data_IF_249214289240
#
_entry.id   IF_249214289240
#
_cell.length_a   1.000
_cell.length_b   1.000
_cell.length_c   1.000
_cell.angle_alpha   90.00
_cell.angle_beta   90.00
_cell.angle_gamma   90.00
#
_symmetry.space_group_name_H-M   'P 1'
#
loop_
_entity.id
_entity.type
_entity.pdbx_description
1 polymer ?
#
# COMPACT_ATOMS: atom_id res chain seq x y z
N UNK A 1 -6.75 -7.98 5.89
CA UNK A 1 -7.50 -9.24 5.43
C UNK A 1 -8.30 -8.69 4.40
N UNK A 2 -8.81 -9.73 4.05
CA UNK A 2 -9.54 -9.88 2.13
C UNK A 2 -10.32 -10.90 1.82
N UNK A 3 -10.64 -12.13 3.16
CA UNK A 3 -11.18 -13.10 3.34
C UNK A 3 -12.68 -12.56 4.63
N UNK A 4 -12.38 -11.48 5.21
CA UNK A 4 -13.66 -11.16 5.63
C UNK A 4 -14.42 -10.03 4.82
N UNK A 5 -15.87 -9.68 5.42
CA UNK A 5 -16.76 -9.15 4.60
C UNK A 5 -16.92 -7.78 5.44
N UNK A 6 -16.58 -6.17 5.88
CA UNK A 6 -16.56 -5.33 6.59
C UNK A 6 -18.10 -4.30 5.77
N UNK A 7 -18.69 -4.33 6.98
CA UNK A 7 -19.99 -3.44 6.30
C UNK A 7 -19.78 -2.48 8.04
N UNK A 8 -19.72 -1.09 6.81
CA UNK A 8 -20.22 0.14 8.12
C UNK A 8 -21.60 0.81 8.05
N UNK A 9 -22.44 1.02 8.22
CA UNK A 9 -23.08 1.90 8.37
C UNK A 9 -23.96 3.18 9.16
N UNK A 10 -23.98 4.37 9.10
CA UNK A 10 -24.29 5.41 10.03
C UNK A 10 -25.43 5.74 9.62
N UNK A 11 -26.06 6.41 10.17
CA UNK A 11 -27.58 6.84 10.34
C UNK A 11 -27.34 8.22 10.70
N UNK A 12 -28.19 9.49 9.30
CA UNK A 12 -27.87 10.65 9.54
C UNK A 12 -29.24 11.14 8.87
N UNK A 13 -29.57 11.68 9.97
CA UNK A 13 -31.32 12.37 9.90
C UNK A 13 -32.06 11.71 9.34
N UNK A 14 -32.19 10.09 10.19
CA UNK A 14 -33.26 8.96 9.69
C UNK A 14 -32.73 8.67 8.42
N UNK A 15 -31.55 8.80 7.88
CA UNK A 15 -31.69 7.93 6.48
C UNK A 15 -30.72 7.41 6.45
N UNK A 16 -30.30 6.18 6.58
CA UNK A 16 -29.40 5.14 6.54
C UNK A 16 -28.05 5.13 5.27
N UNK A 17 -26.71 5.66 5.64
CA UNK A 17 -25.56 5.66 5.06
C UNK A 17 -24.83 4.70 4.79
N UNK A 18 -24.28 4.04 3.90
CA UNK A 18 -23.17 2.99 4.23
C UNK A 18 -22.28 2.98 3.00
N UNK A 19 -21.31 4.04 4.54
CA UNK A 19 -19.68 4.36 3.88
C UNK A 19 -18.61 3.31 3.50
N UNK A 20 -18.53 1.91 3.95
CA UNK A 20 -18.39 0.48 4.10
C UNK A 20 -18.74 -0.53 3.68
N UNK A 21 -18.17 -0.96 2.57
CA UNK A 21 -18.97 -2.15 2.44
C UNK A 21 -17.77 -3.32 1.39
N UNK A 22 -17.03 -4.04 2.01
CA UNK A 22 -16.29 -5.02 1.10
C UNK A 22 -16.92 -5.94 0.81
N UNK A 23 -16.46 -6.63 -0.26
CA UNK A 23 -17.24 -8.11 -1.11
C UNK A 23 -16.44 -9.32 -0.23
N UNK A 24 -15.34 -9.37 0.38
CA UNK A 24 -15.33 -10.42 1.76
C UNK A 24 -14.88 -11.45 0.40
N UNK A 25 -14.12 -12.89 0.69
CA UNK A 25 -13.48 -13.81 0.02
C UNK A 25 -12.37 -13.32 -1.40
N UNK A 26 -11.96 -11.62 -1.65
CA UNK A 26 -11.55 -11.40 -2.92
C UNK A 26 -10.09 -11.29 -2.46
N UNK A 27 -9.28 -10.62 -3.29
CA UNK A 27 -7.90 -10.23 -3.20
C UNK A 27 -7.75 -9.01 -2.53
N UNK A 28 -6.62 -8.28 -2.02
CA UNK A 28 -6.48 -6.60 -1.71
C UNK A 28 -6.71 -5.88 -2.47
N UNK A 29 -5.91 -5.89 -3.69
CA UNK A 29 -6.04 -4.86 -4.76
C UNK A 29 -7.77 -4.95 -4.87
N UNK A 30 -8.41 -5.53 -4.79
CA UNK A 30 -10.23 -6.18 -5.16
C UNK A 30 -10.74 -4.70 -4.08
N UNK A 31 -10.32 -5.40 -2.97
CA UNK A 31 -10.99 -4.83 -1.75
C UNK A 31 -10.31 -2.93 -1.93
N UNK A 32 -8.85 -3.11 -1.89
CA UNK A 32 -9.06 -0.90 -2.03
C UNK A 32 -9.44 -0.58 -3.04
N UNK A 33 -9.96 -1.37 -4.40
CA UNK A 33 -10.59 -0.69 -5.72
C UNK A 33 -12.17 -0.81 -5.14
N UNK A 34 -12.52 -1.78 -4.36
CA UNK A 34 -14.20 -1.52 -3.84
C UNK A 34 -14.22 0.06 -2.95
N UNK A 35 -13.33 -0.06 -2.22
CA UNK A 35 -13.30 0.79 -1.17
C UNK A 35 -13.19 2.41 -1.91
N UNK A 36 -11.96 2.64 -2.58
CA UNK A 36 -11.81 3.72 -3.05
C UNK A 36 -12.30 4.37 -4.53
N UNK A 37 -13.13 3.29 -5.10
CA UNK A 37 -13.77 3.59 -6.38
C UNK A 37 -13.09 5.09 -7.38
N UNK A 38 -12.23 4.10 -7.49
CA UNK A 38 -11.68 5.21 -8.95
C UNK A 38 -11.71 4.81 -9.99
N UNK A 39 -11.80 5.86 -11.26
CA UNK A 39 -12.01 5.25 -12.49
C UNK A 39 -10.59 4.68 -12.78
N UNK A 40 -10.61 3.81 -13.41
CA UNK A 40 -9.50 3.03 -14.11
C UNK A 40 -7.85 3.39 -14.65
N UNK A 41 -8.43 4.11 -15.02
CA UNK A 41 -7.68 5.54 -16.02
C UNK A 41 -6.79 6.61 -15.24
N UNK A 42 -7.15 6.38 -13.71
CA UNK A 42 -6.26 7.46 -12.82
C UNK A 42 -5.42 6.69 -11.64
N UNK A 43 -6.11 5.33 -11.49
CA UNK A 43 -5.72 4.54 -10.30
C UNK A 43 -4.81 3.03 -10.60
N UNK A 44 -4.24 2.91 -11.53
CA UNK A 44 -3.53 1.85 -12.13
C UNK A 44 -2.05 1.42 -10.81
N UNK A 45 -3.31 0.88 -10.08
CA UNK A 45 -2.32 -0.05 -9.17
C UNK A 45 -1.40 -0.91 -9.39
N UNK A 46 -0.04 -0.90 -9.56
CA UNK A 46 0.97 -2.19 -9.61
C UNK A 46 1.16 -3.24 -8.47
N UNK A 47 2.06 -4.11 -8.67
CA UNK A 47 2.22 -5.09 -7.24
C UNK A 47 3.49 -4.88 -6.75
N UNK A 48 3.63 -4.75 -5.61
CA UNK A 48 5.52 -4.61 -5.16
C UNK A 48 6.07 -6.02 -5.50
N UNK A 49 7.62 -5.91 -5.98
CA UNK A 49 7.68 -6.91 -6.48
C UNK A 49 9.78 -6.63 -5.54
N UNK A 50 9.28 -8.18 -4.37
CA UNK A 50 10.65 -7.96 -3.56
C UNK A 50 11.30 -8.45 -4.14
N UNK A 51 12.67 -7.57 -4.44
CA UNK A 51 14.45 -7.52 -4.85
C UNK A 51 15.04 -7.78 -3.44
N UNK A 52 16.46 -8.66 -3.91
CA UNK A 52 17.47 -8.10 -2.73
C UNK A 52 18.25 -6.47 -3.00
N UNK A 53 18.48 -6.11 -1.77
CA UNK A 53 19.11 -4.72 -2.14
C UNK A 53 20.63 -4.78 -2.85
N UNK A 54 20.66 -3.94 -4.16
CA UNK A 54 21.77 -4.16 -5.02
C UNK A 54 23.17 -3.38 -3.63
N UNK A 55 24.03 -3.52 -4.22
CA UNK A 55 25.40 -3.29 -3.59
C UNK A 55 25.27 -1.67 -3.35
N UNK A 56 25.10 -0.73 -3.85
CA UNK A 56 24.91 0.74 -3.89
C UNK A 56 24.13 0.94 -2.58
N UNK A 57 22.61 0.28 -2.92
CA UNK A 57 21.45 0.41 -1.51
C UNK A 57 22.00 -0.25 -0.36
N UNK A 58 22.65 -0.94 -0.46
CA UNK A 58 23.22 -1.81 1.23
C UNK A 58 24.05 -0.75 1.75
N UNK A 59 25.20 -0.19 0.99
CA UNK A 59 26.65 0.55 1.28
C UNK A 59 25.84 1.85 1.51
N UNK A 60 24.44 2.89 1.01
CA UNK A 60 24.23 3.76 1.21
C UNK A 60 23.37 3.74 3.01
N UNK A 61 23.01 2.34 3.10
CA UNK A 61 22.10 2.47 4.26
C UNK A 61 23.16 1.34 5.32
N UNK A 62 24.68 1.51 4.93
CA UNK A 62 25.54 0.58 6.07
C UNK A 62 25.02 -1.00 6.30
N UNK A 63 24.09 -1.60 5.47
CA UNK A 63 23.75 -3.09 5.57
C UNK A 63 25.24 -3.90 4.98
N UNK A 64 25.46 -4.58 5.49
CA UNK A 64 26.17 -5.78 4.82
C UNK A 64 25.78 -6.67 3.73
N UNK A 65 26.25 -6.57 2.80
CA UNK A 65 25.80 -7.37 1.22
C UNK A 65 26.00 -8.78 1.24
N UNK A 66 26.65 -9.44 2.26
CA UNK A 66 27.05 -11.09 2.33
C UNK A 66 26.58 -11.46 3.61
N UNK A 67 25.64 -10.72 4.37
CA UNK A 67 25.03 -10.69 5.55
C UNK A 67 23.30 -10.57 5.52
N UNK A 68 23.11 -11.53 4.46
CA UNK A 68 21.37 -10.85 3.93
C UNK A 68 20.62 -11.63 5.27
N UNK A 69 21.24 -12.12 6.26
CA UNK A 69 20.06 -12.68 6.61
C UNK A 69 19.32 -11.51 8.10
N UNK A 70 19.49 -9.96 7.88
CA UNK A 70 18.92 -9.61 9.07
C UNK A 70 17.72 -8.75 7.93
N UNK A 71 17.64 -8.94 6.59
CA UNK A 71 16.46 -8.92 5.78
C UNK A 71 16.18 -10.18 4.80
N UNK A 72 16.44 -11.37 5.00
CA UNK A 72 16.17 -12.66 4.21
C UNK A 72 14.63 -13.04 4.62
N UNK A 73 14.22 -13.24 6.11
CA UNK A 73 13.22 -13.06 6.61
C UNK A 73 11.73 -12.16 6.25
N UNK A 74 12.31 -10.78 5.79
CA UNK A 74 11.40 -9.93 5.38
C UNK A 74 10.43 -10.23 4.50
N UNK A 75 9.47 -10.33 4.32
CA UNK A 75 8.23 -10.64 2.61
C UNK A 75 7.81 -8.99 2.93
N UNK A 76 7.25 -8.58 2.16
CA UNK A 76 7.09 -7.52 1.37
C UNK A 76 6.20 -7.68 0.26
N UNK A 77 5.07 -7.52 0.50
CA UNK A 77 3.65 -7.30 -0.40
C UNK A 77 2.69 -6.49 -0.08
N UNK A 78 2.22 -5.95 -1.25
CA UNK A 78 0.92 -5.28 -1.50
C UNK A 78 0.95 -4.54 -2.41
N UNK A 79 0.56 -3.41 -3.01
CA UNK A 79 0.13 -2.00 -4.31
C UNK A 79 0.51 -0.76 -4.11
N UNK A 80 1.66 -0.52 -4.93
CA UNK A 80 1.78 1.10 -5.14
C UNK A 80 1.41 1.56 -6.72
N UNK A 81 0.88 2.93 -6.26
CA UNK A 81 0.21 3.80 -8.09
C UNK A 81 1.54 3.12 -8.87
N UNK A 82 1.18 2.90 -10.09
CA UNK A 82 2.23 3.55 -11.13
C UNK A 82 2.52 4.81 -11.11
N UNK A 83 4.03 5.32 -11.47
CA UNK A 83 4.69 6.44 -11.46
C UNK A 83 4.58 7.02 -13.28
N UNK A 84 3.54 6.15 -13.61
CA UNK A 84 3.16 7.19 -15.30
C UNK A 84 2.45 8.26 -14.51
N UNK A 85 2.14 9.51 -15.50
CA UNK A 85 1.99 10.44 -15.30
C UNK A 85 0.42 10.78 -15.17
N UNK A 86 0.23 11.42 -14.24
CA UNK A 86 -1.38 11.88 -13.77
C UNK A 86 -2.13 10.75 -12.75
N UNK A 87 -1.48 9.09 -12.43
CA UNK A 87 -1.47 8.21 -11.58
C UNK A 87 -1.20 8.24 -10.42
N UNK A 88 -0.31 9.04 -10.23
CA UNK A 88 0.05 9.59 -8.45
C UNK A 88 -1.11 10.27 -7.85
N UNK A 89 -1.50 10.16 -6.38
CA UNK A 89 -2.23 10.65 -5.93
C UNK A 89 -1.61 12.35 -5.73
N UNK A 90 -2.49 13.12 -5.32
CA UNK A 90 -2.48 14.60 -4.82
C UNK A 90 -1.89 15.08 -3.38
N UNK A 91 -2.20 13.76 -2.61
CA UNK A 91 -2.03 13.44 -1.12
C UNK A 91 -1.46 12.42 -0.69
N UNK A 92 -1.23 11.88 0.33
CA UNK A 92 -0.85 10.68 1.12
C UNK A 92 -1.71 10.12 1.95
N UNK A 93 -3.14 10.79 1.50
CA UNK A 93 -4.07 10.08 2.22
C UNK A 93 -4.91 8.62 2.37
N UNK A 94 -3.85 7.83 1.62
CA UNK A 94 -4.27 6.28 0.71
C UNK A 94 -2.93 5.70 0.86
N UNK A 95 -2.18 5.89 1.89
CA UNK A 95 -1.12 5.21 2.32
C UNK A 95 -1.60 4.24 3.53
N UNK A 96 -1.13 2.77 3.43
CA UNK A 96 -2.05 2.18 4.60
C UNK A 96 -0.57 0.90 5.06
N UNK A 97 0.06 0.36 5.82
CA UNK A 97 1.03 0.17 5.89
C UNK A 97 0.56 -0.91 7.27
N UNK A 98 0.91 -2.30 6.94
CA UNK A 98 0.38 -3.60 7.74
C UNK A 98 1.80 -3.98 8.06
N UNK A 99 1.91 -4.50 9.62
CA UNK A 99 2.84 -5.47 10.14
C UNK A 99 2.07 -6.57 10.87
N UNK A 100 2.81 -7.77 9.69
CA UNK A 100 2.23 -8.97 10.26
C UNK A 100 0.38 -8.96 10.31
N UNK A 101 -0.08 -8.25 9.36
CA UNK A 101 -1.72 -8.36 8.82
C UNK A 101 -2.33 -7.27 9.93
N UNK A 102 -1.33 -6.52 10.63
CA UNK A 102 -1.64 -5.81 11.83
C UNK A 102 -1.83 -4.17 11.63
N UNK A 103 -2.64 -3.15 11.13
CA UNK A 103 -2.36 -1.77 10.57
C UNK A 103 -1.18 -1.50 11.42
N UNK A 104 -0.20 -0.22 10.98
CA UNK A 104 0.78 0.04 11.66
C UNK A 104 0.95 1.60 11.28
N UNK A 105 1.21 2.66 12.25
CA UNK A 105 1.73 3.69 11.73
C UNK A 105 3.61 3.41 11.46
N UNK A 106 3.94 3.87 10.69
CA UNK A 106 5.38 4.00 10.05
C UNK A 106 5.55 4.76 9.46
N UNK A 107 5.80 5.95 10.24
CA UNK A 107 6.42 7.43 9.23
C UNK A 107 7.73 7.17 8.23
N UNK A 108 8.80 6.44 8.99
CA UNK A 108 10.19 6.38 8.09
C UNK A 108 10.11 5.14 7.45
N UNK A 109 9.06 4.49 6.96
CA UNK A 109 8.57 3.84 5.63
C UNK A 109 8.06 4.42 4.87
N UNK A 110 6.88 5.33 5.19
CA UNK A 110 6.06 6.26 4.26
C UNK A 110 7.10 7.21 3.60
N UNK A 111 8.20 7.90 4.77
CA UNK A 111 8.83 8.71 4.01
C UNK A 111 9.36 7.91 2.70
N UNK A 112 10.18 6.99 2.82
CA UNK A 112 10.87 6.57 2.25
C UNK A 112 10.62 6.66 0.56
N UNK A 113 8.84 5.74 1.09
CA UNK A 113 8.15 5.12 0.02
C UNK A 113 7.44 6.92 -0.93
N UNK A 114 7.78 7.89 0.21
CA UNK A 114 7.40 8.92 -0.84
C UNK A 114 8.98 9.35 -1.59
N UNK A 115 9.73 9.31 -1.22
CA UNK A 115 11.08 9.86 -1.63
C UNK A 115 10.98 9.19 -2.76
N UNK A 116 11.49 8.21 -3.02
CA UNK A 116 11.39 7.20 -3.86
C UNK A 116 10.55 7.10 -5.67
N UNK A 117 8.99 7.22 -4.62
CA UNK A 117 8.23 7.85 -6.19
C UNK A 117 8.40 9.14 -6.80
N UNK A 118 9.01 10.48 -5.67
CA UNK A 118 8.74 11.24 -6.53
C UNK A 118 10.10 11.43 -7.35
N UNK A 119 10.75 10.78 -7.02
CA UNK A 119 11.88 10.43 -7.80
C UNK A 119 11.41 10.00 -9.58
N UNK A 120 10.32 10.07 -9.77
CA UNK A 120 9.79 8.84 -10.93
C UNK A 120 8.39 9.51 -11.81
N UNK A 121 7.83 10.14 -10.31
CA UNK A 121 6.18 10.98 -11.08
C UNK A 121 6.54 12.56 -11.09
#
# INVERSE_FOLDING_TARGET
>A
RADVKFICSNIVEGKRIQPICTPGKVGIKEVVTNLFGGRADKNKMISVIRCIPTEDVALMHGVDTKNTSAYEDIEITGFVSSCEHGFGGSSTDRQFICFNQRPVDYSEICRVIDEVYQQYN
#
